data_IF_038044837953
#
_entry.id   IF_038044837953
#
_cell.length_a   1.000
_cell.length_b   1.000
_cell.length_c   1.000
_cell.angle_alpha   90.00
_cell.angle_beta   90.00
_cell.angle_gamma   90.00
#
_symmetry.space_group_name_H-M   'P 1'
#
loop_
_entity.id
_entity.type
_entity.pdbx_description
1 polymer ?
#
# COMPACT_ATOMS: atom_id res chain seq x y z
N UNK A 1 -8.61 2.85 -8.08
CA UNK A 1 -7.33 3.67 -7.54
C UNK A 1 -6.48 3.78 -8.21
N UNK A 2 -6.40 4.91 -9.21
CA UNK A 2 -5.42 5.37 -10.75
C UNK A 2 -3.71 4.77 -9.89
N UNK A 3 -3.26 4.70 -11.22
CA UNK A 3 -1.73 4.51 -11.03
C UNK A 3 -1.27 6.18 -10.15
N UNK A 4 -0.90 5.58 -9.22
CA UNK A 4 -0.33 6.51 -8.09
C UNK A 4 0.80 7.71 -9.20
N UNK A 5 1.84 6.93 -10.13
CA UNK A 5 2.24 7.98 -10.92
C UNK A 5 1.38 8.59 -11.90
N UNK A 6 0.10 8.51 -12.50
CA UNK A 6 -0.78 8.95 -13.04
C UNK A 6 -1.63 10.17 -12.51
N UNK A 7 -1.07 10.17 -11.53
CA UNK A 7 -2.08 10.56 -9.90
C UNK A 7 -1.58 12.60 -10.27
N UNK A 8 -2.48 13.43 -10.49
CA UNK A 8 -2.15 14.50 -10.89
C UNK A 8 -1.65 15.51 -9.77
N UNK A 9 -1.01 16.74 -10.04
CA UNK A 9 -0.32 17.51 -8.63
C UNK A 9 -1.38 18.16 -7.48
N UNK A 10 -2.81 18.28 -7.81
CA UNK A 10 -3.99 18.85 -7.09
C UNK A 10 -4.64 17.70 -6.53
N UNK A 11 -4.45 16.44 -7.54
CA UNK A 11 -4.80 15.09 -6.73
C UNK A 11 -4.04 14.84 -5.62
N UNK A 12 -2.76 15.06 -5.38
CA UNK A 12 -1.61 14.30 -4.58
C UNK A 12 -1.56 15.96 -3.63
N UNK A 13 -1.51 16.73 -3.80
CA UNK A 13 -2.12 17.75 -2.72
C UNK A 13 -3.46 17.70 -1.89
N UNK A 14 -4.37 17.46 -2.18
CA UNK A 14 -5.73 16.67 -1.73
C UNK A 14 -5.51 15.33 -0.66
N UNK A 15 -4.34 14.45 -1.37
CA UNK A 15 -4.07 13.57 -0.40
C UNK A 15 -3.04 13.67 0.63
N UNK A 16 -2.00 14.63 0.31
CA UNK A 16 -1.06 15.72 1.18
C UNK A 16 -2.37 16.14 2.84
N UNK A 17 -2.93 16.92 2.41
CA UNK A 17 -3.79 17.25 2.96
C UNK A 17 -4.68 16.56 3.98
N UNK A 18 -5.03 15.41 2.93
CA UNK A 18 -6.00 14.33 4.13
C UNK A 18 -4.82 13.82 5.01
N UNK A 19 -3.40 13.72 4.77
CA UNK A 19 -2.58 12.83 5.85
C UNK A 19 -2.17 14.12 6.83
N UNK A 20 -2.78 15.28 6.31
CA UNK A 20 -2.26 16.20 7.08
C UNK A 20 -1.09 16.95 7.49
N UNK A 21 -0.95 16.87 6.72
CA UNK A 21 0.63 17.02 6.09
C UNK A 21 0.89 18.93 6.35
N UNK A 22 0.07 19.44 5.33
CA UNK A 22 -0.65 20.93 5.69
C UNK A 22 0.66 21.86 4.52
N UNK A 23 1.35 21.10 3.67
CA UNK A 23 2.30 21.15 2.95
C UNK A 23 1.94 22.49 2.06
N UNK A 24 2.60 23.25 1.58
CA UNK A 24 2.52 23.95 0.19
C UNK A 24 2.53 23.78 -0.85
N UNK A 25 2.13 24.11 -2.19
CA UNK A 25 2.19 23.50 -3.52
C UNK A 25 3.92 22.96 -3.84
N UNK A 26 4.25 24.08 -3.57
CA UNK A 26 5.94 23.88 -3.88
C UNK A 26 6.82 22.44 -3.30
N UNK A 27 6.31 22.23 -1.77
CA UNK A 27 6.63 20.89 -1.36
C UNK A 27 5.78 20.42 -1.72
N UNK A 28 4.92 19.91 -2.02
CA UNK A 28 3.95 18.76 -2.83
C UNK A 28 4.75 19.11 -4.05
N UNK A 29 5.20 19.36 -4.79
CA UNK A 29 5.42 19.38 -5.77
C UNK A 29 7.09 18.75 -6.17
N UNK A 30 7.56 19.10 -4.58
CA UNK A 30 9.04 18.58 -4.50
C UNK A 30 9.24 17.18 -4.50
N UNK A 31 8.14 16.65 -3.11
CA UNK A 31 7.56 15.50 -2.55
C UNK A 31 6.93 14.47 -3.75
N UNK A 32 6.42 15.08 -4.74
CA UNK A 32 5.53 13.96 -5.64
C UNK A 32 6.65 12.91 -6.50
N UNK A 33 7.65 13.25 -6.83
CA UNK A 33 8.74 12.52 -7.50
C UNK A 33 9.45 11.11 -6.58
N UNK A 34 9.17 11.57 -5.24
CA UNK A 34 9.73 10.43 -4.18
C UNK A 34 8.12 9.28 -4.01
N UNK A 35 6.99 9.95 -3.72
CA UNK A 35 6.36 9.46 -3.74
C UNK A 35 5.54 8.60 -4.73
N UNK A 36 6.20 8.84 -5.82
CA UNK A 36 5.77 7.98 -7.00
C UNK A 36 6.95 6.87 -7.29
N UNK A 37 8.14 7.13 -6.83
CA UNK A 37 9.04 5.91 -6.64
C UNK A 37 8.48 4.86 -5.91
N UNK A 38 8.58 5.56 -4.35
CA UNK A 38 8.05 4.43 -3.63
C UNK A 38 6.28 3.54 -4.05
N UNK A 39 5.61 4.77 -4.56
CA UNK A 39 4.42 3.77 -5.35
C UNK A 39 4.22 2.80 -6.11
N UNK A 40 5.92 2.91 -7.22
CA UNK A 40 6.55 1.92 -8.17
C UNK A 40 6.42 0.22 -7.33
N UNK A 41 7.59 0.79 -6.07
CA UNK A 41 7.73 -0.09 -5.07
C UNK A 41 6.67 -0.99 -4.57
N UNK A 42 5.80 -0.45 -4.06
CA UNK A 42 4.92 -1.29 -3.62
C UNK A 42 3.91 -1.62 -4.66
N UNK A 43 3.60 -1.34 -5.52
CA UNK A 43 3.00 -1.62 -6.40
C UNK A 43 3.42 -3.18 -6.77
N UNK A 44 4.79 -3.25 -6.91
CA UNK A 44 5.74 -4.47 -7.35
C UNK A 44 5.67 -5.64 -6.41
N UNK A 45 5.43 -4.99 -4.93
CA UNK A 45 5.03 -6.07 -3.53
C UNK A 45 3.37 -6.73 -3.91
N UNK A 46 2.38 -5.49 -4.37
CA UNK A 46 1.35 -6.12 -4.44
C UNK A 46 0.85 -6.85 -5.76
N UNK A 47 1.93 -6.99 -6.43
CA UNK A 47 1.98 -7.59 -8.16
C UNK A 47 2.31 -9.44 -7.62
N UNK A 48 3.18 -9.67 -6.58
CA UNK A 48 3.28 -10.84 -5.91
C UNK A 48 2.00 -11.97 -5.18
N UNK A 49 1.98 -12.81 -6.51
CA UNK A 49 0.77 -13.55 -5.91
C UNK A 49 1.55 -14.52 -5.23
N UNK A 50 0.78 -14.32 -3.86
CA UNK A 50 1.25 -15.52 -3.10
C UNK A 50 0.99 -17.20 -2.66
N UNK A 51 0.16 -16.92 -3.71
CA UNK A 51 -0.54 -18.26 -4.01
C UNK A 51 -1.66 -18.70 -3.08
N UNK A 52 -2.63 -19.83 -2.95
CA UNK A 52 -3.26 -20.19 -1.81
C UNK A 52 -2.14 -20.86 -0.90
N UNK A 53 -2.24 -20.03 0.03
CA UNK A 53 -1.06 -20.78 1.31
C UNK A 53 -2.09 -20.65 2.16
N UNK A 54 -2.96 -22.49 1.56
CA UNK A 54 -4.04 -22.75 2.75
C UNK A 54 -3.40 -22.67 4.14
N UNK A 55 -3.26 -21.59 4.98
CA UNK A 55 -2.88 -21.79 6.18
C UNK A 55 -4.22 -22.61 7.03
N UNK A 56 -4.02 -23.95 6.97
CA UNK A 56 -5.25 -24.78 7.11
C UNK A 56 -4.24 -25.51 8.57
N UNK A 57 -4.56 -24.74 9.84
CA UNK A 57 -4.28 -24.99 11.03
C UNK A 57 -5.08 -26.78 11.13
N UNK A 58 -4.09 -27.56 10.75
CA UNK A 58 -4.47 -28.79 11.31
C UNK A 58 -4.75 -28.98 12.57
N UNK A 59 -5.95 -29.18 13.10
CA UNK A 59 -5.99 -28.99 15.04
C UNK A 59 -6.42 -31.19 15.03
N UNK A 60 -5.66 -31.45 15.49
CA UNK A 60 -5.53 -32.96 15.74
C UNK A 60 -5.98 -33.39 17.76
N UNK A 61 -7.30 -33.28 17.50
CA UNK A 61 -7.82 -33.32 19.41
C UNK A 61 -7.23 -34.66 19.53
N UNK A 62 -6.33 -34.78 20.94
CA UNK A 62 -5.68 -36.05 21.46
C UNK A 62 -6.96 -36.23 22.33
N UNK A 63 -7.59 -37.28 21.97
CA UNK A 63 -8.89 -37.72 23.08
C UNK A 63 -8.28 -38.66 23.50
N UNK A 64 -8.11 -38.99 24.78
CA UNK A 64 -7.94 -40.01 25.75
C UNK A 64 -9.41 -41.30 24.65
N UNK A 65 -8.83 -42.33 24.74
CA UNK A 65 -9.42 -43.59 24.30
C UNK A 65 -9.45 -43.86 25.78
N UNK A 66 -10.83 -44.17 26.33
CA UNK A 66 -10.97 -45.14 27.32
C UNK A 66 -10.71 -46.27 27.86
#
# INVERSE_FOLDING_TARGET
MPDPAEMSIDEFQQLADRAGLGMSRQEVEELKPIYDLYAAYARQLHDIDFGATEMIVEYHPDWPED
#
